data_IF_289326032097
#
_entry.id   IF_289326032097
#
_cell.length_a   1.000
_cell.length_b   1.000
_cell.length_c   1.000
_cell.angle_alpha   90.00
_cell.angle_beta   90.00
_cell.angle_gamma   90.00
#
_symmetry.space_group_name_H-M   'P 1'
#
loop_
_entity.id
_entity.type
_entity.pdbx_description
1 polymer ?
#
# COMPACT_ATOMS: atom_id res chain seq x y z
N UNK A 1 -16.98 0.07 -10.85
CA UNK A 1 -17.72 -0.26 -10.36
C UNK A 1 -18.27 -2.10 -10.41
N UNK A 2 -18.17 -2.83 -11.52
CA UNK A 2 -18.12 -4.41 -10.44
C UNK A 2 -17.39 -4.55 -9.95
N UNK A 3 -15.71 -4.44 -10.02
CA UNK A 3 -14.58 -4.80 -9.64
C UNK A 3 -14.72 -4.56 -8.02
N UNK A 4 -15.04 -2.21 -7.89
CA UNK A 4 -14.83 -2.39 -6.42
C UNK A 4 -16.08 -2.58 -5.65
N UNK A 5 -16.94 -3.11 -6.14
CA UNK A 5 -18.67 -2.96 -5.40
C UNK A 5 -19.68 -1.48 -4.61
N UNK A 6 -18.53 -0.37 -5.81
CA UNK A 6 -18.89 1.03 -5.48
C UNK A 6 -20.38 0.94 -5.57
N UNK A 7 -20.91 1.52 -4.16
CA UNK A 7 -22.43 1.36 -4.00
C UNK A 7 -22.81 2.90 -3.97
N UNK A 8 -23.40 3.86 -4.92
CA UNK A 8 -23.52 5.68 -5.08
C UNK A 8 -24.49 5.70 -3.80
N UNK A 9 -24.91 4.63 -3.37
CA UNK A 9 -26.14 5.28 -2.11
C UNK A 9 -25.10 5.23 -0.95
N UNK A 10 -24.74 3.77 -0.64
CA UNK A 10 -24.04 4.01 0.68
C UNK A 10 -22.87 5.80 0.80
N UNK A 11 -22.25 5.64 -0.88
CA UNK A 11 -21.68 6.91 -1.00
C UNK A 11 -22.06 8.40 -0.46
N UNK A 12 -22.91 8.57 -0.88
CA UNK A 12 -23.57 9.49 -1.01
C UNK A 12 -24.63 9.94 0.54
N UNK A 13 -24.50 9.08 1.16
CA UNK A 13 -24.60 9.33 2.83
C UNK A 13 -23.70 9.43 3.80
N UNK A 14 -22.89 8.80 3.23
CA UNK A 14 -21.17 9.10 4.13
C UNK A 14 -20.07 9.88 3.65
N UNK A 15 -20.23 10.57 2.50
CA UNK A 15 -19.04 11.16 1.73
C UNK A 15 -19.23 11.99 2.47
N UNK A 16 -17.95 12.81 2.68
CA UNK A 16 -17.59 14.33 3.08
C UNK A 16 -16.66 14.80 1.90
N UNK A 17 -17.12 16.24 2.02
CA UNK A 17 -16.33 16.93 1.03
C UNK A 17 -14.93 16.87 1.26
N UNK A 18 -13.80 17.18 -0.41
CA UNK A 18 -12.43 16.57 -0.30
C UNK A 18 -11.70 17.76 0.36
N UNK A 19 -12.37 18.89 1.05
CA UNK A 19 -10.93 19.34 1.95
C UNK A 19 -11.52 19.29 3.31
N UNK A 20 -12.53 18.66 3.77
CA UNK A 20 -12.60 17.81 5.27
C UNK A 20 -11.54 16.50 5.04
N UNK A 21 -11.79 15.61 4.11
CA UNK A 21 -11.07 14.51 3.60
C UNK A 21 -9.38 14.92 4.16
N UNK A 22 -8.76 16.13 2.88
CA UNK A 22 -7.65 15.98 3.20
C UNK A 22 -6.95 16.60 4.25
N UNK A 23 -7.65 17.00 5.25
CA UNK A 23 -7.33 17.44 6.31
C UNK A 23 -6.99 16.49 7.68
N UNK A 24 -8.32 15.66 7.15
CA UNK A 24 -7.65 14.09 8.30
C UNK A 24 -6.49 13.34 7.47
N UNK A 25 -6.86 13.24 6.39
CA UNK A 25 -5.60 12.21 5.64
C UNK A 25 -4.45 13.31 6.05
N UNK A 26 -4.45 13.86 5.60
CA UNK A 26 -2.96 14.91 5.82
C UNK A 26 -2.47 14.85 7.44
N UNK A 27 -3.34 15.02 8.25
CA UNK A 27 -2.93 14.35 10.05
C UNK A 27 -2.36 13.69 9.92
N UNK A 28 -2.76 12.58 9.32
CA UNK A 28 -2.20 10.69 9.60
C UNK A 28 -0.94 10.28 8.82
N UNK A 29 -1.30 10.92 7.84
CA UNK A 29 0.11 10.96 6.90
C UNK A 29 1.53 11.21 7.78
N UNK A 30 1.31 13.12 7.81
CA UNK A 30 2.36 13.75 8.40
C UNK A 30 2.58 13.25 10.03
N UNK A 31 2.09 12.69 10.84
CA UNK A 31 2.01 12.32 12.44
C UNK A 31 2.64 10.90 12.40
N UNK A 32 2.48 9.94 11.39
CA UNK A 32 2.93 8.77 11.74
C UNK A 32 4.09 8.43 11.12
N UNK A 33 5.22 7.07 11.67
CA UNK A 33 6.47 7.24 11.02
C UNK A 33 6.10 6.50 9.94
N UNK A 34 5.79 5.43 9.82
CA UNK A 34 5.69 4.75 8.55
C UNK A 34 4.19 4.36 8.10
N UNK A 35 3.97 4.81 6.30
CA UNK A 35 3.16 4.64 5.55
C UNK A 35 3.09 3.49 4.97
N UNK A 36 2.45 2.35 4.97
CA UNK A 36 1.90 0.85 4.84
C UNK A 36 1.10 0.43 3.98
N UNK A 37 1.21 0.40 2.93
CA UNK A 37 0.18 -0.25 1.66
C UNK A 37 0.74 -1.46 0.49
N UNK A 38 0.08 -1.72 -0.22
CA UNK A 38 0.45 -2.71 -1.32
C UNK A 38 0.13 -2.28 -2.38
N UNK A 39 1.26 -2.29 -3.17
CA UNK A 39 1.01 -1.52 -4.48
C UNK A 39 1.60 0.32 -4.01
N UNK A 40 1.52 0.31 -3.33
CA UNK A 40 0.66 2.08 -3.07
C UNK A 40 2.01 3.02 -3.31
N UNK A 41 3.27 2.57 -3.78
CA UNK A 41 4.02 3.26 -5.15
C UNK A 41 4.02 3.55 -6.07
N UNK A 42 3.11 2.79 -6.31
CA UNK A 42 2.07 2.80 -8.18
C UNK A 42 0.86 3.32 -8.00
N UNK A 43 0.47 3.44 -7.29
CA UNK A 43 -1.04 3.93 -7.01
C UNK A 43 -1.26 4.84 -6.35
N UNK A 44 -1.79 4.79 -4.68
CA UNK A 44 -1.96 5.33 -3.71
C UNK A 44 -1.02 6.64 -3.53
N UNK A 45 0.21 6.41 -3.65
CA UNK A 45 1.21 8.27 -3.61
C UNK A 45 1.08 8.90 -4.76
N UNK A 46 0.54 8.77 -6.33
CA UNK A 46 -0.27 9.51 -7.36
C UNK A 46 -0.98 10.15 -6.66
N UNK A 47 -2.46 9.11 -6.35
CA UNK A 47 -3.64 10.12 -5.45
C UNK A 47 -3.19 10.95 -4.21
N UNK A 48 -2.07 10.69 -3.50
CA UNK A 48 -2.01 11.55 -2.40
C UNK A 48 -1.14 12.98 -2.59
N UNK A 49 -0.71 12.22 -4.09
CA UNK A 49 0.30 13.30 -4.43
C UNK A 49 -0.46 14.67 -4.93
N UNK A 50 -1.42 14.15 -5.87
CA UNK A 50 -2.98 14.78 -7.01
C UNK A 50 -3.73 15.76 -5.64
N UNK A 51 -3.99 15.20 -4.36
CA UNK A 51 -4.25 15.78 -3.43
C UNK A 51 -3.99 16.78 -2.90
N UNK A 52 -2.41 16.69 -2.85
CA UNK A 52 -1.24 17.46 -1.87
C UNK A 52 -1.29 18.65 -2.69
N UNK A 53 -1.23 18.44 -4.08
CA UNK A 53 -0.68 19.65 -4.99
C UNK A 53 -2.02 20.45 -4.85
N UNK A 54 -3.10 19.98 -5.44
CA UNK A 54 -4.48 20.68 -5.66
C UNK A 54 -4.85 21.70 -4.27
N UNK A 55 -4.48 21.20 -2.89
CA UNK A 55 -4.50 21.80 -1.61
C UNK A 55 -3.28 22.50 -1.41
N UNK A 56 -2.23 22.49 -2.50
CA UNK A 56 -1.03 22.92 -1.99
C UNK A 56 -0.16 22.71 -0.88
N UNK A 57 -0.13 21.65 -0.48
CA UNK A 57 0.69 21.19 0.58
C UNK A 57 1.83 20.22 -0.16
N UNK A 58 2.71 20.17 0.43
CA UNK A 58 3.81 19.59 -0.13
C UNK A 58 4.07 18.05 0.93
N UNK A 59 4.01 17.17 -0.29
CA UNK A 59 4.14 15.87 -0.65
C UNK A 59 5.02 15.09 -0.40
N UNK A 60 6.00 15.12 -1.06
CA UNK A 60 7.67 14.81 -1.44
C UNK A 60 8.22 14.13 0.16
N UNK A 61 8.50 14.80 0.88
CA UNK A 61 9.07 13.99 2.45
C UNK A 61 7.93 12.78 2.66
N UNK A 62 7.01 12.46 2.32
CA UNK A 62 5.75 11.25 2.51
C UNK A 62 6.95 10.23 1.75
N UNK A 63 6.93 10.07 0.87
CA UNK A 63 7.97 9.07 0.27
C UNK A 63 8.44 7.86 1.21
N UNK A 64 9.61 8.65 1.64
CA UNK A 64 10.55 8.63 2.26
C UNK A 64 10.19 7.25 3.97
N UNK A 65 8.84 7.67 4.07
CA UNK A 65 8.06 6.81 5.33
C UNK A 65 7.43 6.10 4.84
N UNK A 66 7.65 5.19 3.15
CA UNK A 66 6.85 4.40 2.49
C UNK A 66 6.80 2.89 2.41
N UNK A 67 6.13 2.16 3.12
CA UNK A 67 6.45 0.42 2.87
C UNK A 67 5.55 0.05 1.94
N UNK A 68 5.80 -0.41 0.95
CA UNK A 68 5.34 -1.09 0.06
C UNK A 68 5.25 -2.50 0.25
N UNK A 69 4.46 -3.95 0.59
CA UNK A 69 4.28 -4.62 1.11
C UNK A 69 4.36 -5.48 -0.45
N UNK A 70 4.35 -5.02 -1.72
CA UNK A 70 4.36 -5.59 -2.94
C UNK A 70 5.65 -5.84 -3.43
N UNK A 71 6.66 -4.50 -3.27
CA UNK A 71 7.74 -4.24 -3.02
C UNK A 71 8.65 -5.39 -2.11
N UNK A 72 8.35 -5.35 -1.33
CA UNK A 72 9.28 -5.91 -0.06
C UNK A 72 8.72 -7.74 -0.51
N UNK A 73 7.76 -7.80 -1.27
CA UNK A 73 7.09 -9.47 -1.35
C UNK A 73 8.21 -9.65 -2.95
N UNK A 74 8.01 -9.12 -4.01
CA UNK A 74 8.77 -8.97 -4.53
C UNK A 74 10.33 -9.51 -4.53
N UNK A 75 10.73 -8.46 -3.62
CA UNK A 75 12.22 -8.34 -3.21
C UNK A 75 12.82 -10.26 -2.81
N UNK A 76 11.88 -10.74 -1.62
CA UNK A 76 11.61 -12.31 -1.32
C UNK A 76 11.88 -12.95 -2.38
N UNK A 77 10.43 -13.29 -2.98
CA UNK A 77 10.08 -14.30 -3.98
C UNK A 77 11.67 -14.20 -5.39
N UNK A 78 11.99 -12.85 -5.82
CA UNK A 78 12.88 -12.81 -6.70
C UNK A 78 14.26 -13.02 -6.16
N UNK A 79 14.58 -13.31 -4.85
CA UNK A 79 15.91 -13.18 -4.16
C UNK A 79 16.48 -11.85 -4.53
N UNK A 80 15.95 -10.92 -4.47
CA UNK A 80 16.88 -9.30 -4.42
C UNK A 80 16.87 -9.00 -2.95
N UNK A 81 18.34 -9.22 -2.73
CA UNK A 81 18.69 -9.40 -1.43
C UNK A 81 18.53 -7.32 -1.29
N UNK A 82 18.46 -6.84 0.33
CA UNK A 82 18.13 -5.86 0.62
C UNK A 82 19.27 -5.32 1.19
N UNK A 83 20.31 -4.32 0.72
CA UNK A 83 21.47 -3.94 0.98
C UNK A 83 21.15 -2.58 2.35
N UNK A 84 22.40 -2.41 3.69
CA UNK A 84 21.73 -1.76 4.93
C UNK A 84 22.67 -0.27 3.94
N UNK A 85 23.33 -0.31 2.91
CA UNK A 85 24.23 0.69 2.06
C UNK A 85 22.77 0.99 1.52
N UNK A 86 21.93 1.16 1.43
CA UNK A 86 20.79 1.83 0.40
C UNK A 86 19.67 2.06 1.55
N UNK A 87 18.80 3.07 1.40
CA UNK A 87 17.68 3.41 1.87
C UNK A 87 16.52 2.41 1.79
N UNK A 88 15.53 2.14 2.40
CA UNK A 88 14.61 0.88 2.16
C UNK A 88 13.58 1.60 1.14
N UNK A 89 13.87 2.90 1.04
CA UNK A 89 12.75 3.27 -0.55
C UNK A 89 13.62 3.17 -1.64
N UNK A 90 14.62 3.38 -2.00
CA UNK A 90 15.37 3.22 -2.88
C UNK A 90 15.55 1.91 -3.34
N UNK A 91 15.21 0.89 -2.34
CA UNK A 91 15.22 -0.65 -2.57
C UNK A 91 14.43 -1.02 -2.78
N UNK A 92 12.96 -0.05 -2.58
CA UNK A 92 11.59 -0.60 -3.32
C UNK A 92 11.62 -0.01 -4.91
N UNK A 93 12.43 0.74 -4.95
CA UNK A 93 12.68 1.72 -6.32
C UNK A 93 12.96 0.76 -6.98
N UNK A 94 14.42 0.27 -6.87
CA UNK A 94 14.92 -0.92 -7.70
C UNK A 94 13.98 -2.13 -8.01
N UNK A 95 13.15 -2.42 -7.14
CA UNK A 95 12.10 -3.78 -7.26
C UNK A 95 10.58 -3.21 -8.01
N UNK A 96 10.19 -2.13 -7.60
CA UNK A 96 8.89 -1.66 -8.20
C UNK A 96 8.39 -2.26 -9.45
N UNK A 97 9.57 -2.08 -10.36
CA UNK A 97 8.90 -2.83 -11.88
C UNK A 97 9.77 -3.96 -12.36
N UNK A 98 9.83 -4.30 -11.40
CA UNK A 98 10.56 -6.21 -11.71
C UNK A 98 8.87 -6.93 -12.26
N UNK A 99 9.03 -7.98 -12.55
CA UNK A 99 8.16 -9.04 -13.01
C UNK A 99 8.96 -10.33 -13.01
N UNK A 100 8.59 -11.12 -13.04
CA UNK A 100 9.08 -12.88 -13.11
C UNK A 100 7.21 -13.58 -13.33
N UNK A 101 7.44 -13.64 -14.75
CA UNK A 101 6.47 -14.66 -14.90
C UNK A 101 6.08 -15.93 -14.00
N UNK A 102 4.72 -16.75 -13.42
CA UNK A 102 4.81 -17.44 -12.84
C UNK A 102 4.45 -16.94 -11.18
N UNK A 103 5.05 -15.90 -11.06
CA UNK A 103 5.03 -15.42 -9.16
C UNK A 103 4.36 -14.06 -9.51
N UNK A 104 3.39 -14.63 -8.52
CA UNK A 104 2.25 -13.71 -7.93
C UNK A 104 2.47 -12.89 -6.45
N UNK A 105 2.50 -11.90 -6.73
CA UNK A 105 2.35 -10.42 -5.54
C UNK A 105 1.88 -9.93 -4.93
N UNK A 106 0.02 -10.12 -5.78
CA UNK A 106 -0.63 -9.47 -5.81
C UNK A 106 -0.88 -10.20 -3.57
N UNK A 107 -2.27 -8.80 -3.35
CA UNK A 107 -2.24 -9.29 -1.89
C UNK A 107 -2.79 -10.48 -1.70
N UNK A 108 -4.20 -11.24 -2.31
CA UNK A 108 -4.67 -12.21 -2.35
C UNK A 108 -3.94 -13.66 -2.30
N UNK A 109 -2.94 -13.79 -3.30
CA UNK A 109 -1.66 -14.47 -3.53
C UNK A 109 -1.32 -14.65 -2.08
N UNK A 110 -0.29 -13.25 -1.83
CA UNK A 110 0.41 -13.51 -0.50
C UNK A 110 -0.44 -13.54 0.58
N UNK A 111 -1.57 -13.09 0.90
CA UNK A 111 -2.24 -14.16 2.01
C UNK A 111 -2.78 -15.47 2.31
N UNK A 112 -2.95 -16.29 0.67
CA UNK A 112 -3.22 -17.66 0.79
C UNK A 112 -2.07 -18.38 0.96
N UNK A 113 -1.06 -17.76 0.29
CA UNK A 113 0.75 -18.82 0.33
C UNK A 113 0.77 -18.53 1.85
N UNK A 114 0.58 -17.63 2.60
CA UNK A 114 1.09 -17.17 4.16
C UNK A 114 0.26 -18.04 4.66
N UNK A 115 -0.78 -18.79 4.63
CA UNK A 115 -2.15 -19.38 5.11
C UNK A 115 -2.57 -17.95 5.98
N UNK A 116 -3.12 -17.34 5.91
CA UNK A 116 -3.54 -16.28 6.56
C UNK A 116 -5.12 -16.33 6.94
N UNK A 117 -5.68 -16.41 7.84
CA UNK A 117 -7.13 -16.76 7.73
C UNK A 117 -7.71 -14.71 7.64
N UNK A 118 -8.46 -14.96 6.21
CA UNK A 118 -9.30 -13.98 6.42
C UNK A 118 -10.26 -13.80 5.01
N UNK A 119 -11.05 -12.71 5.33
CA UNK A 119 -12.05 -13.47 4.41
C UNK A 119 -12.02 -12.45 3.15
N UNK A 120 -11.93 -13.54 2.13
CA UNK A 120 -11.65 -13.35 0.54
C UNK A 120 -12.43 -13.20 -0.46
N UNK A 121 -13.74 -13.42 -0.21
CA UNK A 121 -14.47 -13.27 -0.84
C UNK A 121 -15.42 -11.59 -0.50
N UNK A 122 -15.12 -10.69 0.17
CA UNK A 122 -15.36 -9.76 0.70
C UNK A 122 -13.89 -8.54 0.14
N UNK A 123 -13.11 -8.87 -0.71
CA UNK A 123 -12.14 -8.65 -1.12
C UNK A 123 -12.48 -7.27 -2.41
N UNK A 124 -11.95 -6.63 -2.48
CA UNK A 124 -12.31 -5.08 -2.95
C UNK A 124 -13.05 -4.10 -2.39
N UNK A 125 -13.18 -4.45 -0.78
CA UNK A 125 -14.02 -3.58 0.34
C UNK A 125 -12.14 -3.07 0.78
N UNK A 126 -12.24 -2.01 0.60
CA UNK A 126 -11.03 -1.39 1.24
C UNK A 126 -10.49 -1.74 2.74
N UNK A 127 -11.35 -1.30 3.46
CA UNK A 127 -11.09 -1.56 4.92
C UNK A 127 -10.87 -2.96 5.05
N UNK A 128 -11.08 -3.85 4.31
CA UNK A 128 -10.80 -5.57 4.52
C UNK A 128 -9.68 -5.79 3.24
N UNK A 129 -8.91 -5.11 2.58
CA UNK A 129 -7.81 -4.80 1.96
C UNK A 129 -6.76 -4.46 2.80
N UNK A 130 -6.90 -3.43 3.39
CA UNK A 130 -6.25 -3.17 4.52
C UNK A 130 -5.62 -3.87 5.85
N UNK A 131 -6.73 -4.52 6.20
CA UNK A 131 -6.89 -5.80 7.19
C UNK A 131 -5.84 -6.66 6.74
N UNK A 132 -6.02 -7.21 5.47
CA UNK A 132 -5.22 -8.38 5.17
C UNK A 132 -4.06 -7.96 4.65
N UNK A 133 -3.75 -6.35 4.02
CA UNK A 133 -2.36 -6.12 3.95
C UNK A 133 -1.61 -5.58 5.57
N UNK A 134 -1.92 -5.37 6.54
CA UNK A 134 -1.19 -5.66 8.03
C UNK A 134 -0.78 -7.01 8.47
N UNK A 135 -1.85 -7.80 7.74
CA UNK A 135 -1.47 -9.11 7.98
C UNK A 135 -0.25 -9.71 7.41
N UNK A 136 -0.10 -9.18 6.10
CA UNK A 136 0.70 -9.93 5.04
C UNK A 136 1.77 -8.86 5.68
N UNK A 137 2.27 -7.78 6.10
CA UNK A 137 3.33 -7.54 6.32
C UNK A 137 3.98 -7.93 7.56
N UNK A 138 2.83 -8.45 8.19
CA UNK A 138 3.41 -9.37 9.78
C UNK A 138 4.20 -10.52 9.63
N UNK A 139 3.80 -10.81 8.14
CA UNK A 139 4.98 -12.24 7.74
C UNK A 139 5.98 -11.46 6.71
N UNK A 140 5.68 -11.22 6.61
CA UNK A 140 6.64 -10.43 5.50
C UNK A 140 7.95 -9.55 6.22
N UNK A 141 8.17 -8.60 7.25
CA UNK A 141 9.10 -8.02 7.97
C UNK A 141 9.82 -8.66 8.61
N UNK A 142 9.92 -10.05 8.73
CA UNK A 142 10.55 -10.95 9.02
C UNK A 142 11.45 -11.62 7.71
N UNK A 143 11.17 -11.63 6.92
CA UNK A 143 12.21 -11.94 5.52
C UNK A 143 12.75 -11.11 4.96
N UNK A 144 12.45 -10.17 5.70
CA UNK A 144 13.67 -8.86 5.32
C UNK A 144 14.43 -8.78 5.63
N UNK A 145 15.48 -8.46 6.47
CA UNK A 145 15.90 -7.85 7.23
C UNK A 145 16.04 -6.18 6.97
N UNK A 146 14.78 -5.78 7.36
CA UNK A 146 14.63 -4.52 7.06
C UNK A 146 14.52 -3.32 8.28
#
# INVERSE_FOLDING_TARGET
>A
AQITRFDQYKYNKIAIHSSEAIKTISQWLENCDYIIGHNILNFDMYLIKDYYEMYGKEWKHLVSKVIDTNCLAKGVKYEIPYSQEMSLIEYQYRVLNERRKGVKTNLTSLGKEYSIEHDYETLHDALNDLHLNIKVWNRLKFQIAV
#
